data_IF_532822912508
#
_entry.id   IF_532822912508
#
_cell.length_a   1.000
_cell.length_b   1.000
_cell.length_c   1.000
_cell.angle_alpha   90.00
_cell.angle_beta   90.00
_cell.angle_gamma   90.00
#
_symmetry.space_group_name_H-M   'P 1'
#
loop_
_entity.id
_entity.type
_entity.pdbx_description
1 polymer ?
#
# COMPACT_ATOMS: atom_id res chain seq x y z
N UNK A 1 -4.47 47.43 7.45
CA UNK A 1 -4.07 47.50 8.95
C UNK A 1 -3.66 46.69 9.98
N UNK A 2 -2.46 46.83 10.32
CA UNK A 2 -1.54 45.89 11.12
C UNK A 2 -1.65 45.92 12.50
N UNK A 3 -2.06 45.95 13.90
CA UNK A 3 -2.17 46.07 14.82
C UNK A 3 -1.28 45.18 15.60
N UNK A 4 -0.38 45.13 15.70
CA UNK A 4 0.93 44.88 16.64
C UNK A 4 1.05 44.91 17.89
N UNK A 5 0.03 44.33 19.08
CA UNK A 5 0.56 44.36 20.31
C UNK A 5 1.84 43.82 20.80
N UNK A 6 2.68 44.65 21.25
CA UNK A 6 3.67 43.92 22.06
C UNK A 6 3.04 43.84 24.03
N UNK A 7 4.06 42.77 24.31
CA UNK A 7 4.59 43.43 25.85
C UNK A 7 5.09 42.23 26.64
N UNK A 8 6.01 42.13 26.89
CA UNK A 8 7.69 41.56 27.56
C UNK A 8 6.45 40.69 28.98
N UNK A 9 7.98 39.90 29.64
CA UNK A 9 7.75 39.34 30.69
C UNK A 9 8.76 38.42 30.53
N UNK A 10 9.88 39.10 31.70
CA UNK A 10 11.25 37.89 31.85
C UNK A 10 11.22 37.82 33.41
N UNK A 11 11.41 36.86 33.74
CA UNK A 11 12.15 36.54 34.69
C UNK A 11 11.89 35.17 35.63
N UNK A 12 13.25 34.24 35.38
CA UNK A 12 13.99 33.71 36.10
C UNK A 12 13.28 32.27 37.08
N UNK A 13 13.37 31.18 37.18
CA UNK A 13 13.33 30.68 38.33
C UNK A 13 14.59 29.44 38.55
N UNK A 14 15.69 29.78 39.08
CA UNK A 14 16.59 28.27 39.73
C UNK A 14 16.09 27.35 39.71
N UNK A 15 16.84 26.15 39.20
CA UNK A 15 16.50 24.79 40.31
C UNK A 15 18.16 24.17 39.92
N UNK A 16 19.13 24.03 40.93
CA UNK A 16 19.80 23.06 40.77
C UNK A 16 19.59 22.13 41.67
N UNK A 17 20.11 21.14 40.80
CA UNK A 17 20.67 19.81 42.47
C UNK A 17 19.75 18.40 41.87
N UNK A 18 20.80 17.73 41.36
CA UNK A 18 20.96 15.93 41.80
C UNK A 18 19.98 15.32 41.63
N UNK A 19 20.04 14.06 40.45
CA UNK A 19 19.98 12.64 41.23
C UNK A 19 19.89 11.69 39.65
N UNK A 20 21.25 11.10 39.98
CA UNK A 20 21.61 9.88 38.99
C UNK A 20 20.95 8.39 39.42
N UNK A 21 19.69 8.04 39.01
CA UNK A 21 20.21 6.18 39.11
C UNK A 21 20.53 5.77 37.84
N UNK A 22 20.82 4.33 37.77
CA UNK A 22 20.95 3.20 37.53
C UNK A 22 20.92 3.20 35.89
N UNK A 23 22.01 2.20 35.56
CA UNK A 23 22.08 1.05 34.75
C UNK A 23 21.08 0.46 34.25
N UNK A 24 20.70 0.35 33.70
CA UNK A 24 19.77 -1.02 33.06
C UNK A 24 19.12 -1.18 31.55
N UNK A 25 19.09 -0.54 30.92
CA UNK A 25 18.45 0.35 29.85
C UNK A 25 19.28 0.49 28.56
N UNK A 26 20.52 -0.09 28.83
CA UNK A 26 21.67 -0.15 27.62
C UNK A 26 22.22 -1.10 26.73
N UNK A 27 21.26 -2.28 27.31
CA UNK A 27 21.90 -3.59 26.46
C UNK A 27 21.07 -4.87 25.82
N UNK A 28 20.46 -3.75 25.30
CA UNK A 28 19.43 -4.78 24.21
C UNK A 28 18.83 -3.68 22.72
N UNK A 29 20.34 -2.91 22.82
CA UNK A 29 20.10 -2.05 21.18
C UNK A 29 21.18 -1.98 20.36
N UNK A 30 21.79 -3.79 20.55
CA UNK A 30 23.04 -4.00 19.70
C UNK A 30 23.46 -5.10 19.73
N UNK A 31 21.92 -5.71 18.62
CA UNK A 31 22.13 -7.54 18.06
C UNK A 31 21.04 -7.40 17.29
N UNK A 32 20.97 -7.26 15.85
CA UNK A 32 21.33 -8.22 14.84
C UNK A 32 21.72 -7.34 13.81
N UNK A 33 22.82 -6.97 12.98
CA UNK A 33 23.50 -6.52 11.52
C UNK A 33 24.31 -7.75 11.23
N UNK A 34 24.01 -8.99 10.78
CA UNK A 34 24.80 -9.72 9.40
C UNK A 34 23.70 -10.65 8.82
N UNK A 35 23.27 -10.83 7.86
CA UNK A 35 23.98 -12.10 6.76
C UNK A 35 23.60 -11.61 5.66
N UNK A 36 24.70 -11.14 4.69
CA UNK A 36 24.45 -11.15 3.58
C UNK A 36 25.45 -12.23 3.01
N UNK A 37 25.09 -13.52 2.62
CA UNK A 37 25.28 -14.26 1.67
C UNK A 37 25.13 -15.53 1.31
N UNK A 38 24.70 -15.61 -0.16
CA UNK A 38 25.18 -17.04 -0.95
C UNK A 38 24.14 -17.75 -0.78
N UNK A 39 23.30 -17.97 -1.76
CA UNK A 39 23.65 -19.54 -2.03
C UNK A 39 22.16 -19.39 -3.78
N UNK A 40 23.36 -19.33 -5.03
CA UNK A 40 22.89 -19.83 -6.18
C UNK A 40 22.65 -21.32 -6.30
N UNK A 41 22.11 -21.88 -6.71
CA UNK A 41 22.17 -23.44 -7.35
C UNK A 41 20.92 -23.84 -8.27
N UNK A 42 21.81 -24.29 -9.80
CA UNK A 42 20.78 -24.52 -11.06
C UNK A 42 20.42 -25.87 -10.53
N UNK A 43 19.06 -26.46 -10.56
CA UNK A 43 18.73 -27.79 -11.04
C UNK A 43 17.49 -27.75 -11.76
N UNK A 44 17.56 -27.92 -13.23
CA UNK A 44 18.35 -29.21 -13.81
C UNK A 44 17.17 -30.60 -14.18
N UNK A 45 16.19 -30.31 -14.88
CA UNK A 45 15.72 -31.67 -15.29
C UNK A 45 15.94 -32.12 -16.83
N UNK A 46 16.98 -32.77 -17.30
CA UNK A 46 17.17 -33.04 -18.67
C UNK A 46 15.79 -33.91 -19.04
N UNK A 47 16.16 -34.52 -20.23
CA UNK A 47 15.33 -35.92 -20.87
C UNK A 47 15.00 -36.98 -20.06
N UNK A 48 14.01 -37.78 -20.20
CA UNK A 48 14.49 -38.45 -21.94
C UNK A 48 13.46 -40.13 -21.53
N UNK A 49 13.46 -40.11 -23.21
CA UNK A 49 12.48 -41.93 -23.13
C UNK A 49 10.94 -41.87 -23.41
N UNK A 50 10.54 -42.66 -24.69
CA UNK A 50 11.41 -43.52 -25.04
C UNK A 50 10.04 -44.36 -26.48
N UNK A 51 10.49 -44.72 -28.00
CA UNK A 51 10.17 -45.18 -28.82
C UNK A 51 8.69 -45.91 -28.97
N UNK A 52 8.26 -45.93 -29.92
CA UNK A 52 8.23 -46.60 -31.30
C UNK A 52 7.08 -47.10 -31.82
N UNK A 53 7.30 -46.88 -33.32
CA UNK A 53 6.55 -47.57 -34.70
C UNK A 53 6.21 -47.19 -35.31
N UNK A 54 6.85 -47.03 -36.73
CA UNK A 54 6.62 -47.72 -37.99
C UNK A 54 5.16 -48.05 -38.12
N UNK A 55 4.96 -47.49 -39.65
CA UNK A 55 4.92 -48.29 -40.74
C UNK A 55 4.51 -46.89 -42.11
N UNK A 56 5.39 -47.42 -43.01
CA UNK A 56 4.45 -46.78 -44.46
C UNK A 56 3.35 -46.28 -45.20
N UNK A 57 3.51 -45.08 -46.12
CA UNK A 57 3.23 -45.29 -47.29
C UNK A 57 3.29 -44.19 -47.72
N UNK A 58 3.88 -44.07 -49.29
CA UNK A 58 4.35 -42.57 -50.09
C UNK A 58 2.89 -42.19 -50.60
N UNK A 59 2.67 -41.00 -49.93
CA UNK A 59 1.44 -40.23 -51.27
C UNK A 59 1.98 -39.01 -51.01
N UNK A 60 1.83 -38.38 -52.50
CA UNK A 60 2.29 -36.98 -52.83
C UNK A 60 2.37 -35.63 -52.17
N UNK A 61 3.40 -35.04 -52.29
CA UNK A 61 3.42 -33.75 -51.59
C UNK A 61 2.94 -32.43 -52.10
N UNK A 62 2.33 -32.04 -51.03
CA UNK A 62 1.90 -30.03 -51.37
C UNK A 62 3.11 -29.53 -51.24
N UNK A 63 2.85 -28.48 -51.29
CA UNK A 63 4.20 -27.19 -51.19
C UNK A 63 4.53 -27.23 -49.66
N UNK A 64 5.79 -27.36 -49.25
CA UNK A 64 6.20 -27.21 -48.16
C UNK A 64 6.02 -25.77 -47.55
N UNK A 65 4.92 -26.07 -46.54
CA UNK A 65 5.02 -24.35 -45.82
C UNK A 65 5.97 -24.86 -45.05
N UNK A 66 7.09 -24.20 -44.45
CA UNK A 66 8.04 -24.40 -43.61
C UNK A 66 7.24 -24.18 -42.53
N UNK A 67 7.47 -24.58 -41.34
CA UNK A 67 6.73 -24.92 -40.01
C UNK A 67 7.15 -23.62 -39.35
N UNK A 68 5.94 -22.69 -39.35
CA UNK A 68 6.19 -21.60 -38.70
C UNK A 68 6.21 -21.95 -37.24
N UNK A 69 7.99 -21.76 -36.71
CA UNK A 69 7.96 -21.65 -35.55
C UNK A 69 7.31 -20.91 -34.82
N UNK A 70 5.82 -20.87 -34.31
CA UNK A 70 5.30 -20.22 -33.46
C UNK A 70 6.37 -19.41 -32.72
N UNK A 71 6.51 -18.07 -32.34
CA UNK A 71 7.93 -17.76 -31.45
C UNK A 71 6.67 -17.77 -29.92
N UNK A 72 6.72 -18.91 -29.46
CA UNK A 72 6.46 -18.95 -28.00
C UNK A 72 7.32 -17.74 -27.16
N UNK A 73 7.08 -16.54 -27.73
CA UNK A 73 7.42 -15.40 -26.91
C UNK A 73 6.57 -15.54 -25.52
N UNK A 74 7.65 -15.72 -24.11
CA UNK A 74 7.31 -15.29 -23.00
C UNK A 74 6.51 -14.61 -22.73
N UNK A 75 5.38 -14.25 -22.22
CA UNK A 75 4.43 -13.75 -21.31
C UNK A 75 5.46 -12.53 -21.45
N UNK A 76 4.93 -11.15 -21.19
CA UNK A 76 6.23 -9.92 -20.68
C UNK A 76 6.72 -9.76 -19.61
N UNK A 77 7.47 -9.85 -19.03
CA UNK A 77 7.91 -9.52 -17.38
C UNK A 77 7.70 -8.51 -16.95
N UNK A 78 6.24 -7.90 -16.18
CA UNK A 78 6.41 -6.50 -15.29
C UNK A 78 7.12 -6.80 -13.65
N UNK A 79 7.45 -7.57 -13.47
CA UNK A 79 7.92 -7.51 -12.00
C UNK A 79 8.42 -6.52 -11.33
N UNK A 80 9.52 -5.90 -11.97
CA UNK A 80 10.04 -4.65 -12.02
C UNK A 80 9.34 -3.74 -11.90
N UNK A 81 8.71 -3.01 -12.91
CA UNK A 81 7.65 -1.77 -12.72
C UNK A 81 6.65 -2.35 -11.90
N UNK A 82 6.15 -3.25 -11.29
CA UNK A 82 4.77 -3.65 -10.50
C UNK A 82 5.86 -2.92 -9.37
N UNK A 83 6.81 -3.64 -8.59
CA UNK A 83 7.36 -3.57 -7.32
C UNK A 83 7.71 -2.00 -7.00
N UNK A 84 8.33 -1.66 -8.28
CA UNK A 84 8.35 0.07 -8.14
C UNK A 84 7.06 0.90 -7.53
N UNK A 85 5.93 0.95 -8.34
CA UNK A 85 5.13 1.32 -8.11
C UNK A 85 4.15 0.76 -6.72
N UNK A 86 4.26 -0.55 -6.28
CA UNK A 86 3.96 -0.88 -4.90
C UNK A 86 4.98 -0.28 -4.09
N UNK A 87 6.34 0.43 -4.51
CA UNK A 87 6.92 0.79 -2.54
C UNK A 87 6.04 1.90 -3.33
N UNK A 88 5.82 3.00 -4.12
CA UNK A 88 4.92 4.56 -4.13
C UNK A 88 4.17 4.22 -3.65
N UNK A 89 3.18 3.34 -3.46
CA UNK A 89 1.65 3.07 -2.87
C UNK A 89 2.17 2.84 -1.70
N UNK A 90 3.40 1.68 -1.00
CA UNK A 90 3.28 1.81 0.13
C UNK A 90 3.54 3.07 1.16
N UNK A 91 4.17 3.91 0.58
CA UNK A 91 4.69 5.46 1.01
C UNK A 91 3.36 6.49 0.46
N UNK A 92 2.17 6.23 0.15
CA UNK A 92 0.94 6.66 -0.24
C UNK A 92 0.15 6.15 0.90
N UNK A 93 0.26 4.83 1.13
CA UNK A 93 -0.29 4.64 2.33
C UNK A 93 -0.02 4.68 3.72
N UNK A 94 1.51 4.86 4.27
CA UNK A 94 1.56 5.92 5.28
C UNK A 94 1.43 6.71 5.44
N UNK A 95 1.37 7.94 4.56
CA UNK A 95 1.19 9.41 4.29
C UNK A 95 -0.44 9.66 4.45
N UNK A 96 -0.83 8.98 3.82
CA UNK A 96 -2.07 9.45 3.33
C UNK A 96 -3.26 8.80 4.65
N UNK A 97 -3.32 7.63 4.73
CA UNK A 97 -4.41 6.81 5.30
C UNK A 97 -3.62 7.05 7.13
N UNK A 98 -2.43 7.55 7.20
CA UNK A 98 -1.99 8.21 8.80
C UNK A 98 -2.76 9.50 9.19
N UNK A 99 -3.03 10.59 7.48
CA UNK A 99 -3.82 11.65 7.77
C UNK A 99 -4.53 11.13 7.87
N UNK A 100 -5.56 10.40 7.35
CA UNK A 100 -7.10 9.59 7.32
C UNK A 100 -7.28 9.14 8.85
N UNK A 101 -6.48 8.83 9.36
CA UNK A 101 -6.45 8.14 10.47
C UNK A 101 -6.74 9.29 11.61
N UNK A 102 -6.05 10.29 11.54
CA UNK A 102 -5.98 10.99 12.39
C UNK A 102 -6.85 11.83 12.03
N UNK A 103 -7.83 12.32 11.52
CA UNK A 103 -9.03 12.94 11.37
C UNK A 103 -9.97 12.38 11.52
N UNK A 104 -9.87 10.61 11.34
CA UNK A 104 -11.29 10.05 12.01
C UNK A 104 -11.45 10.03 13.33
N UNK A 105 -10.02 10.03 14.37
CA UNK A 105 -9.81 9.81 15.59
C UNK A 105 -10.19 11.00 15.99
N UNK A 106 -9.71 12.48 15.72
CA UNK A 106 -10.43 13.63 16.08
C UNK A 106 -11.97 13.66 15.91
N UNK A 107 -12.44 13.16 14.87
CA UNK A 107 -14.06 12.94 14.44
C UNK A 107 -14.49 12.05 15.56
N UNK A 108 -13.86 11.20 16.07
CA UNK A 108 -14.47 10.06 17.29
C UNK A 108 -14.40 11.14 18.56
N UNK A 109 -13.24 11.85 18.90
CA UNK A 109 -13.21 12.30 19.77
C UNK A 109 -14.90 13.80 19.97
N UNK A 110 -14.49 14.69 18.67
CA UNK A 110 -16.02 15.49 19.09
C UNK A 110 -17.11 14.55 18.82
N UNK A 111 -17.20 13.54 18.55
CA UNK A 111 -18.65 12.66 18.70
C UNK A 111 -18.95 12.57 20.35
N UNK A 112 -17.56 11.84 20.75
CA UNK A 112 -17.88 12.19 22.26
C UNK A 112 -17.93 13.00 23.29
N UNK A 113 -17.48 14.24 22.73
CA UNK A 113 -17.62 15.38 23.60
C UNK A 113 -18.72 16.16 22.94
N UNK A 114 -19.51 15.38 21.99
CA UNK A 114 -20.84 15.90 21.42
C UNK A 114 -20.90 17.51 20.65
N UNK A 115 -19.88 17.24 19.90
CA UNK A 115 -19.21 18.81 19.05
C UNK A 115 -19.63 18.56 18.22
N UNK A 116 -20.74 18.36 17.19
CA UNK A 116 -21.14 17.86 16.16
C UNK A 116 -20.73 18.49 14.96
N UNK A 117 -20.58 19.93 14.97
CA UNK A 117 -19.92 20.57 13.81
C UNK A 117 -18.78 20.40 13.72
N UNK A 118 -18.19 20.10 14.62
CA UNK A 118 -16.17 19.76 14.46
C UNK A 118 -16.22 18.65 14.41
N UNK A 119 -17.44 17.41 14.78
CA UNK A 119 -16.98 16.30 14.52
C UNK A 119 -17.79 16.12 12.85
N UNK A 120 -18.21 16.57 11.97
CA UNK A 120 -18.66 16.78 10.96
C UNK A 120 -17.40 16.95 9.77
N UNK A 121 -16.79 18.89 10.60
CA UNK A 121 -15.69 18.83 9.95
C UNK A 121 -14.35 17.77 9.45
N UNK A 122 -14.28 17.01 10.50
CA UNK A 122 -12.89 16.24 11.10
C UNK A 122 -13.70 15.52 10.02
N UNK A 123 -14.93 14.66 9.77
CA UNK A 123 -15.67 13.67 8.64
C UNK A 123 -15.05 14.15 7.72
N UNK A 124 -15.34 15.51 6.53
CA UNK A 124 -14.99 15.72 5.59
C UNK A 124 -13.28 15.99 5.21
N UNK A 125 -12.92 16.06 6.75
CA UNK A 125 -11.32 15.93 6.26
C UNK A 125 -10.91 14.65 5.59
N UNK A 126 -11.52 14.10 6.83
CA UNK A 126 -10.84 11.92 6.52
C UNK A 126 -11.54 11.72 4.97
N UNK A 127 -12.63 12.51 4.66
CA UNK A 127 -13.35 12.11 3.44
C UNK A 127 -12.09 12.67 2.36
N UNK A 128 -11.68 13.86 2.65
CA UNK A 128 -10.92 14.38 1.70
C UNK A 128 -9.49 13.41 1.62
N UNK A 129 -8.74 13.28 2.83
CA UNK A 129 -8.09 12.50 2.32
C UNK A 129 -7.97 10.79 2.23
N UNK A 130 -9.21 10.48 2.01
CA UNK A 130 -9.57 9.52 1.11
C UNK A 130 -9.46 9.55 -0.41
N UNK A 131 -10.01 10.34 -0.89
CA UNK A 131 -9.95 11.14 -2.26
C UNK A 131 -8.55 11.42 -2.41
N UNK A 132 -8.01 11.81 -2.00
CA UNK A 132 -6.55 12.44 -2.54
C UNK A 132 -5.72 10.98 -2.16
N UNK A 133 -6.22 9.90 -1.76
CA UNK A 133 -5.44 8.70 -1.62
C UNK A 133 -5.99 8.08 -3.09
N UNK A 134 -7.54 7.63 -3.39
CA UNK A 134 -7.66 7.30 -4.31
C UNK A 134 -6.96 7.79 -6.09
N UNK A 135 -7.12 9.00 -6.02
CA UNK A 135 -6.33 10.40 -6.79
C UNK A 135 -5.10 9.95 -7.12
N UNK A 136 -4.36 9.73 -5.98
CA UNK A 136 -2.82 9.00 -5.99
C UNK A 136 -2.63 7.51 -6.60
N UNK A 137 -3.76 6.12 -6.12
CA UNK A 137 -3.82 5.01 -6.49
C UNK A 137 -3.79 5.12 -7.87
N UNK A 138 -4.93 6.17 -8.15
CA UNK A 138 -4.94 5.89 -9.97
C UNK A 138 -4.12 6.17 -10.55
N UNK A 139 -3.39 7.11 -10.34
CA UNK A 139 -2.09 7.98 -10.78
C UNK A 139 -1.18 6.59 -11.15
N UNK A 140 -0.45 6.35 -9.62
CA UNK A 140 0.52 5.63 -9.51
C UNK A 140 0.39 4.15 -9.94
N UNK A 141 -0.63 3.82 -10.39
CA UNK A 141 -0.60 2.11 -10.73
C UNK A 141 -1.12 2.53 -12.12
N UNK A 142 -1.47 3.63 -13.02
CA UNK A 142 -1.31 3.87 -14.17
C UNK A 142 0.05 4.10 -14.97
N UNK A 143 0.69 4.28 -13.94
CA UNK A 143 1.90 4.53 -14.88
C UNK A 143 2.78 3.41 -14.76
N UNK A 144 2.49 2.04 -14.44
CA UNK A 144 2.83 0.86 -14.03
C UNK A 144 2.65 -0.01 -15.78
N UNK A 145 3.67 -0.65 -15.91
CA UNK A 145 3.78 -0.99 -17.35
C UNK A 145 2.81 -2.63 -17.26
N UNK A 146 1.79 -3.25 -16.17
CA UNK A 146 0.72 -4.09 -16.20
C UNK A 146 -0.07 -3.99 -16.40
N UNK A 147 -1.01 -4.03 -17.20
CA UNK A 147 -1.87 -4.18 -17.38
C UNK A 147 -3.49 -4.03 -16.38
N UNK A 148 -2.96 -5.65 -15.80
CA UNK A 148 -4.19 -6.20 -14.96
C UNK A 148 -3.69 -5.44 -13.46
N UNK A 149 -2.52 -4.98 -13.51
CA UNK A 149 -2.31 -4.14 -12.31
C UNK A 149 -2.86 -2.48 -12.18
N UNK A 150 -2.89 -1.91 -13.43
CA UNK A 150 -3.45 -0.80 -13.51
C UNK A 150 -5.08 -0.67 -13.26
N UNK A 151 -5.70 -2.38 -14.03
CA UNK A 151 -6.84 -2.42 -14.20
C UNK A 151 -7.11 -2.09 -12.26
N UNK A 152 -6.85 -3.65 -11.70
CA UNK A 152 -6.52 -3.05 -9.88
C UNK A 152 -6.66 -1.96 -9.05
N UNK A 153 -5.17 -1.14 -9.98
CA UNK A 153 -5.97 0.09 -8.82
C UNK A 153 -6.74 1.19 -8.89
N UNK A 154 -7.36 0.89 -10.27
CA UNK A 154 -8.35 1.47 -11.03
C UNK A 154 -9.68 1.27 -10.40
N UNK A 155 -9.95 0.01 -9.51
CA UNK A 155 -11.17 -0.99 -8.65
C UNK A 155 -10.75 -0.10 -7.55
N UNK A 156 -9.71 -0.63 -6.77
CA UNK A 156 -9.24 0.06 -5.76
C UNK A 156 -9.63 1.82 -5.27
N UNK A 157 -9.41 2.34 -6.34
CA UNK A 157 -9.51 4.20 -6.45
C UNK A 157 -10.49 4.20 -6.41
N UNK A 158 -11.45 4.01 -7.22
CA UNK A 158 -13.42 3.34 -7.67
C UNK A 158 -13.66 3.33 -5.78
N UNK A 159 -12.89 2.25 -5.30
CA UNK A 159 -13.79 2.06 -4.01
C UNK A 159 -13.48 3.21 -3.04
N UNK A 160 -12.34 3.52 -2.82
CA UNK A 160 -11.72 4.75 -2.07
C UNK A 160 -12.86 5.77 -2.39
N UNK A 161 -13.02 6.50 -3.71
CA UNK A 161 -13.82 7.53 -4.04
C UNK A 161 -15.20 7.30 -3.51
N UNK A 162 -15.99 6.26 -3.95
CA UNK A 162 -17.35 5.53 -3.35
C UNK A 162 -17.20 5.94 -1.94
N UNK A 163 -16.55 5.03 -1.04
CA UNK A 163 -16.42 5.56 0.27
C UNK A 163 -16.31 6.84 1.07
N UNK A 164 -15.56 7.50 0.00
CA UNK A 164 -15.37 9.13 0.65
C UNK A 164 -16.44 10.29 0.00
N UNK A 165 -17.18 9.81 -0.92
CA UNK A 165 -18.56 10.15 -0.65
C UNK A 165 -19.96 9.96 -0.43
N UNK A 166 -20.15 8.49 0.03
CA UNK A 166 -20.57 8.10 0.51
C UNK A 166 -21.09 8.48 2.46
N UNK A 167 -19.72 8.05 2.76
CA UNK A 167 -19.07 8.30 4.26
C UNK A 167 -20.16 7.35 5.03
N UNK A 168 -21.12 6.73 4.79
CA UNK A 168 -21.78 5.71 6.00
C UNK A 168 -20.79 4.83 6.75
N UNK A 169 -19.91 4.30 5.98
CA UNK A 169 -18.94 4.08 7.16
C UNK A 169 -18.19 4.71 7.61
N UNK A 170 -18.09 5.96 8.14
CA UNK A 170 -17.90 6.94 9.06
C UNK A 170 -18.20 7.43 10.50
N UNK A 171 -20.08 6.86 9.77
CA UNK A 171 -21.02 7.35 11.00
C UNK A 171 -21.34 6.11 11.63
N UNK A 172 -20.86 4.94 11.66
CA UNK A 172 -20.48 3.95 11.80
C UNK A 172 -19.47 3.63 13.42
N UNK A 173 -18.65 5.00 13.02
CA UNK A 173 -17.69 4.87 14.10
C UNK A 173 -18.03 5.87 14.87
N UNK A 174 -17.88 5.40 16.06
CA UNK A 174 -18.40 5.75 17.17
C UNK A 174 -17.14 6.18 18.25
N UNK A 175 -16.39 5.30 18.52
CA UNK A 175 -15.35 4.76 19.17
C UNK A 175 -14.01 4.68 18.49
N UNK A 176 -12.71 4.91 19.38
CA UNK A 176 -11.57 4.48 18.59
C UNK A 176 -11.65 2.93 18.66
N UNK A 177 -12.51 1.81 19.10
CA UNK A 177 -12.40 0.85 18.85
C UNK A 177 -13.13 0.46 17.75
N UNK A 178 -14.30 1.00 17.26
CA UNK A 178 -15.16 1.29 16.41
C UNK A 178 -14.12 1.34 15.26
N UNK A 179 -13.70 2.48 15.39
CA UNK A 179 -12.57 3.31 14.30
C UNK A 179 -11.94 1.97 13.62
N UNK A 180 -10.74 1.51 14.80
CA UNK A 180 -10.00 0.26 14.06
C UNK A 180 -10.63 -1.04 13.91
N UNK A 181 -11.58 -1.47 14.09
CA UNK A 181 -12.50 -2.74 13.50
C UNK A 181 -12.79 -2.40 12.24
N UNK A 182 -13.76 -1.16 12.33
CA UNK A 182 -14.41 -0.92 10.74
C UNK A 182 -12.90 -0.44 9.70
N UNK A 183 -11.83 0.37 10.15
CA UNK A 183 -11.42 0.69 9.14
C UNK A 183 -10.07 -0.02 8.52
N UNK A 184 -10.00 -1.42 9.18
CA UNK A 184 -8.79 -2.20 8.63
C UNK A 184 -10.11 -3.47 7.76
N UNK A 185 -10.97 -3.50 7.92
CA UNK A 185 -11.97 -4.03 6.92
C UNK A 185 -12.31 -3.61 5.99
N UNK A 186 -12.34 -2.20 5.62
CA UNK A 186 -12.73 -1.05 4.81
C UNK A 186 -11.36 -0.99 4.16
N UNK A 187 -10.37 -1.24 4.64
CA UNK A 187 -8.88 -0.88 4.07
C UNK A 187 -8.42 -2.50 3.26
N UNK A 188 -9.06 -3.58 3.83
CA UNK A 188 -8.54 -4.87 3.15
C UNK A 188 -10.03 -4.63 2.00
N UNK A 189 -10.72 -4.58 2.12
CA UNK A 189 -11.62 -4.17 0.98
C UNK A 189 -11.44 -3.68 -0.23
N UNK A 190 -10.91 -2.35 0.23
CA UNK A 190 -10.39 -1.31 -0.67
C UNK A 190 -9.26 -1.56 -1.67
N UNK A 191 -8.07 -2.23 -0.68
CA UNK A 191 -6.54 -2.74 -1.21
C UNK A 191 -6.61 -4.16 -1.70
N UNK A 192 -7.51 -4.67 -1.60
CA UNK A 192 -7.25 -5.98 -1.78
C UNK A 192 -6.85 -6.38 -3.69
N UNK A 193 -7.50 -5.62 -4.10
CA UNK A 193 -7.58 -5.63 -5.51
C UNK A 193 -6.03 -5.59 -6.00
N UNK A 194 -4.92 -4.59 -5.35
CA UNK A 194 -3.54 -4.18 -5.54
C UNK A 194 -2.63 -4.96 -4.53
N UNK A 195 -3.44 -5.61 -3.63
CA UNK A 195 -2.49 -6.37 -2.32
C UNK A 195 -1.45 -7.45 -3.05
N UNK A 196 -2.79 -8.12 -4.08
CA UNK A 196 -1.66 -9.49 -4.82
C UNK A 196 -0.67 -9.52 -6.18
N UNK A 197 -0.88 -8.01 -6.01
CA UNK A 197 0.45 -7.66 -6.82
C UNK A 197 1.97 -7.10 -6.20
N UNK A 198 1.74 -6.69 -5.21
CA UNK A 198 2.38 -5.47 -3.84
C UNK A 198 2.67 -6.83 -2.79
N UNK A 199 4.05 -7.42 -2.99
CA UNK A 199 4.25 -8.73 -2.06
C UNK A 199 5.79 -9.26 -2.42
#
# INVERSE_FOLDING_TARGET
>A
MITLGWTSGAAERNLGKVCTPDDKDLLMRRAIVAVLAGATVLAGSACDSDATSTDTTAASSPPSVAPSTAANTAPPDYSASTRLVCDKLKTLYTTELRAFGTAMGKMVTYKEEKQTSEAEKAERVAAGQLQAAATKIRKETAAAENPDFQAAGKVSAAKLETSAKDRKYMDKVKTLTDLNKSVEAQFTEWLNPVAGYCG
#
